data_IF_552583523162
#
_entry.id   IF_552583523162
#
_cell.length_a   1.000
_cell.length_b   1.000
_cell.length_c   1.000
_cell.angle_alpha   90.00
_cell.angle_beta   90.00
_cell.angle_gamma   90.00
#
_symmetry.space_group_name_H-M   'P 1'
#
loop_
_entity.id
_entity.type
_entity.pdbx_description
1 polymer ?
#
# COMPACT_ATOMS: atom_id res chain seq x y z
N UNK A 1 -19.96 19.31 15.29
CA UNK A 1 -19.69 18.07 14.78
C UNK A 1 -18.90 19.19 13.23
N UNK A 2 -19.45 20.08 12.21
CA UNK A 2 -19.30 20.55 11.35
C UNK A 2 -18.32 21.91 11.71
N UNK A 3 -18.32 22.48 12.47
CA UNK A 3 -17.71 23.69 12.98
C UNK A 3 -16.43 23.44 13.46
N UNK A 4 -16.11 22.35 13.99
CA UNK A 4 -14.71 21.87 14.64
C UNK A 4 -14.41 21.61 13.65
N UNK A 5 -14.36 20.51 12.34
CA UNK A 5 -13.76 20.41 11.03
C UNK A 5 -13.48 21.73 10.57
N UNK A 6 -14.06 22.64 10.83
CA UNK A 6 -13.59 23.92 9.50
C UNK A 6 -12.67 24.33 10.28
N UNK A 7 -13.01 24.44 11.71
CA UNK A 7 -11.68 25.19 12.86
C UNK A 7 -10.33 24.53 12.14
N UNK A 8 -10.20 22.99 12.38
CA UNK A 8 -9.29 22.04 11.50
C UNK A 8 -8.65 22.92 10.32
N UNK A 9 -9.71 22.68 9.83
CA UNK A 9 -9.32 23.17 8.05
C UNK A 9 -8.65 24.32 8.13
N UNK A 10 -9.06 25.34 8.34
CA UNK A 10 -8.15 26.65 8.63
C UNK A 10 -7.20 26.83 9.14
N UNK A 11 -7.21 26.06 10.43
CA UNK A 11 -5.98 26.18 11.01
C UNK A 11 -4.39 25.39 10.18
N UNK A 12 -4.81 24.62 9.64
CA UNK A 12 -4.15 23.75 8.47
C UNK A 12 -4.20 24.54 7.35
N UNK A 13 -3.87 25.74 7.16
CA UNK A 13 -4.19 27.09 6.07
C UNK A 13 -2.70 27.86 6.65
N UNK A 14 -2.74 28.17 7.80
CA UNK A 14 -2.07 28.81 8.80
C UNK A 14 -0.46 28.54 8.92
N UNK A 15 -0.22 27.17 8.61
CA UNK A 15 1.42 26.63 8.94
C UNK A 15 2.58 27.77 7.45
N UNK A 16 3.71 28.31 8.28
CA UNK A 16 4.49 29.12 7.64
C UNK A 16 5.39 27.63 6.30
N UNK A 17 5.41 28.75 5.52
CA UNK A 17 6.11 28.03 4.29
C UNK A 17 7.29 27.64 4.04
N UNK A 18 8.19 27.55 5.51
CA UNK A 18 9.54 27.06 5.36
C UNK A 18 9.72 25.52 4.39
N UNK A 19 9.74 25.61 3.32
CA UNK A 19 9.97 24.44 2.64
C UNK A 19 9.54 22.89 3.57
N UNK A 20 8.58 23.46 3.15
CA UNK A 20 7.50 21.74 4.25
C UNK A 20 7.17 20.40 3.19
N UNK A 21 7.56 21.01 1.81
CA UNK A 21 7.09 19.96 1.05
C UNK A 21 8.58 19.43 0.34
N UNK A 22 8.48 17.65 0.22
CA UNK A 22 9.55 17.19 -0.24
C UNK A 22 9.14 16.17 -0.90
N UNK A 23 9.29 16.26 -2.53
CA UNK A 23 8.56 15.11 -3.42
C UNK A 23 10.09 14.20 -3.23
N UNK A 24 9.95 12.74 -3.38
CA UNK A 24 10.73 11.97 -3.47
C UNK A 24 10.26 10.90 -4.33
N UNK A 25 11.49 10.05 -4.61
CA UNK A 25 10.90 8.74 -4.99
C UNK A 25 11.08 7.52 -3.97
N UNK A 26 10.87 6.22 -4.19
CA UNK A 26 10.89 5.33 -3.17
C UNK A 26 10.56 3.55 -4.18
N UNK A 27 11.28 2.87 -4.28
CA UNK A 27 11.28 1.44 -4.15
C UNK A 27 11.61 -0.17 -3.43
N UNK A 28 10.89 -0.40 -3.56
CA UNK A 28 10.77 -2.01 -2.79
C UNK A 28 10.45 -3.11 -3.09
N UNK A 29 10.23 -4.18 -2.24
CA UNK A 29 9.60 -5.23 -2.03
C UNK A 29 8.68 -5.73 -1.29
N UNK A 30 7.49 -6.25 -1.72
CA UNK A 30 6.48 -6.77 -0.96
C UNK A 30 6.22 -8.33 -1.00
N UNK A 31 6.15 -8.43 0.31
CA UNK A 31 5.48 -10.37 0.52
C UNK A 31 4.37 -10.35 0.64
N UNK A 32 3.40 -10.56 0.05
CA UNK A 32 1.81 -10.88 0.28
C UNK A 32 1.46 -11.93 0.86
N UNK A 33 0.88 -12.14 1.84
CA UNK A 33 0.10 -13.16 2.97
C UNK A 33 -1.31 -13.26 2.07
N UNK A 34 -1.93 -14.14 1.21
CA UNK A 34 -2.74 -13.98 0.92
C UNK A 34 -3.54 -15.13 2.19
N UNK A 35 -4.65 -14.73 2.18
CA UNK A 35 -5.21 -16.16 2.98
C UNK A 35 -6.07 -17.18 1.99
N UNK A 36 -5.78 -18.33 1.82
CA UNK A 36 -6.60 -19.91 1.39
C UNK A 36 -7.87 -18.94 0.87
N UNK A 37 -8.23 -19.69 -0.17
CA UNK A 37 -10.01 -20.05 -0.58
C UNK A 37 -10.26 -21.16 -0.61
N UNK A 38 -11.12 -20.97 0.47
CA UNK A 38 -12.19 -22.21 0.73
C UNK A 38 -13.14 -22.36 0.22
N UNK A 39 -14.18 -23.43 -0.91
CA UNK A 39 -14.97 -23.52 -1.31
C UNK A 39 -15.15 -25.04 -2.05
N UNK A 40 -15.82 -25.52 -2.66
CA UNK A 40 -15.98 -26.36 -3.38
C UNK A 40 -14.65 -26.94 -4.29
N UNK A 41 -13.63 -26.43 -3.91
CA UNK A 41 -12.32 -27.49 -4.30
C UNK A 41 -11.52 -25.86 -3.67
N UNK A 42 -10.35 -26.75 -3.16
CA UNK A 42 -9.54 -25.81 -2.56
C UNK A 42 -8.28 -25.30 -3.58
N UNK A 43 -8.18 -23.86 -2.93
CA UNK A 43 -6.88 -22.59 -3.54
C UNK A 43 -6.12 -22.24 -2.73
N UNK A 44 -5.03 -23.35 -2.67
CA UNK A 44 -3.82 -22.83 -1.54
C UNK A 44 -2.99 -21.63 -2.63
N UNK A 45 -2.87 -20.20 -1.85
CA UNK A 45 -2.48 -18.94 -2.23
C UNK A 45 -1.10 -18.96 -1.83
N UNK A 46 0.02 -19.89 -2.27
CA UNK A 46 1.38 -19.87 -1.70
C UNK A 46 1.71 -18.18 -2.00
N UNK A 47 2.76 -17.52 -0.97
CA UNK A 47 3.14 -16.39 -0.61
C UNK A 47 3.70 -15.45 -2.25
N UNK A 48 2.90 -14.32 -2.07
CA UNK A 48 3.23 -14.02 -3.47
C UNK A 48 4.77 -12.65 -3.01
N UNK A 49 5.45 -13.04 -3.80
CA UNK A 49 6.85 -12.22 -3.58
C UNK A 49 6.41 -10.73 -5.04
N UNK A 50 7.03 -9.75 -4.70
CA UNK A 50 6.73 -8.68 -5.88
C UNK A 50 7.76 -7.13 -4.96
N UNK A 51 7.60 -6.57 -6.35
CA UNK A 51 8.16 -4.96 -6.29
C UNK A 51 7.23 -4.01 -6.35
N UNK A 52 7.35 -2.73 -5.85
CA UNK A 52 6.77 -1.82 -5.89
C UNK A 52 7.92 -0.07 -6.15
N UNK A 53 7.09 0.21 -7.01
CA UNK A 53 8.01 1.81 -7.25
C UNK A 53 7.13 2.87 -7.54
N UNK A 54 7.22 3.96 -6.97
CA UNK A 54 6.76 5.29 -6.49
C UNK A 54 7.10 6.47 -6.69
N UNK A 55 6.09 7.66 -6.37
CA UNK A 55 6.31 8.56 -5.73
C UNK A 55 5.74 9.03 -4.87
N UNK A 56 6.09 9.95 -3.82
CA UNK A 56 5.89 10.61 -2.51
C UNK A 56 6.14 11.79 -2.74
N UNK A 57 5.24 12.39 -1.66
CA UNK A 57 5.12 14.10 -1.06
C UNK A 57 4.82 14.12 0.17
N UNK A 58 6.19 14.47 0.83
CA UNK A 58 6.16 15.05 2.50
C UNK A 58 5.65 16.44 2.51
N UNK A 59 4.47 16.72 3.59
CA UNK A 59 4.14 17.81 3.87
C UNK A 59 4.03 17.85 5.22
N UNK A 60 4.98 18.59 6.03
CA UNK A 60 5.31 19.40 7.04
C UNK A 60 6.43 19.15 7.61
N UNK A 61 7.29 19.55 8.46
CA UNK A 61 8.04 20.23 9.26
C UNK A 61 7.66 20.08 10.68
N UNK A 62 8.36 19.08 11.34
CA UNK A 62 8.57 18.86 13.30
C UNK A 62 8.51 17.50 12.93
N UNK A 63 8.14 17.32 14.48
CA UNK A 63 7.46 15.77 14.51
C UNK A 63 6.62 15.17 14.08
N UNK A 64 5.52 16.12 13.60
CA UNK A 64 4.23 15.24 12.62
C UNK A 64 4.56 15.95 10.71
N UNK A 65 4.06 14.62 9.98
CA UNK A 65 4.19 15.05 8.57
C UNK A 65 2.84 14.05 7.82
N UNK A 66 2.65 14.70 6.67
CA UNK A 66 1.72 13.79 6.49
C UNK A 66 2.29 13.73 4.73
N UNK A 67 2.43 11.97 4.68
CA UNK A 67 2.99 11.60 3.07
C UNK A 67 1.89 10.77 2.46
N UNK A 68 2.15 11.39 1.03
CA UNK A 68 0.48 11.11 -0.01
C UNK A 68 1.61 10.27 -0.97
N UNK A 69 1.62 9.15 -1.46
CA UNK A 69 2.20 8.61 -2.41
C UNK A 69 1.12 8.12 -3.44
N UNK A 70 2.08 7.88 -4.87
CA UNK A 70 1.85 6.92 -6.03
C UNK A 70 2.06 5.97 -6.00
N UNK A 71 1.85 4.74 -5.94
CA UNK A 71 3.07 3.53 -6.24
C UNK A 71 2.32 2.44 -7.12
N UNK A 72 3.27 1.94 -7.65
CA UNK A 72 2.86 0.80 -8.99
C UNK A 72 3.40 -0.16 -7.88
N UNK A 73 2.41 -1.38 -7.65
CA UNK A 73 2.96 -2.47 -7.28
C UNK A 73 2.68 -3.43 -8.06
N UNK A 74 3.55 -4.20 -7.61
CA UNK A 74 3.73 -5.75 -8.33
C UNK A 74 3.17 -7.06 -7.42
N UNK A 75 2.28 -7.85 -7.88
CA UNK A 75 1.99 -9.29 -7.03
C UNK A 75 2.14 -10.26 -7.38
N UNK A 76 3.60 -10.77 -7.65
CA UNK A 76 3.84 -11.51 -8.67
C UNK A 76 3.76 -13.24 -7.52
N UNK A 77 3.42 -14.44 -8.53
CA UNK A 77 3.33 -15.59 -8.56
C UNK A 77 2.41 -16.09 -7.28
N UNK A 78 1.45 -15.63 -7.94
CA UNK A 78 0.34 -16.67 -7.16
C UNK A 78 -0.28 -17.69 -8.19
N UNK A 79 0.67 -19.29 -7.69
CA UNK A 79 0.44 -20.09 -7.92
C UNK A 79 -1.12 -20.69 -7.22
N UNK A 80 -1.96 -20.63 -8.54
CA UNK A 80 -3.67 -21.27 -8.09
C UNK A 80 -3.17 -23.04 -8.44
N UNK A 81 -2.75 -23.57 -7.46
CA UNK A 81 -3.23 -24.91 -8.01
C UNK A 81 -4.37 -25.56 -8.00
N UNK A 82 -5.38 -25.23 -9.16
CA UNK A 82 -6.33 -25.44 -9.22
C UNK A 82 -6.38 -26.63 -10.33
N UNK A 83 -6.98 -28.03 -9.82
CA UNK A 83 -7.02 -29.25 -10.30
C UNK A 83 -7.73 -29.32 -11.49
N UNK A 84 -5.98 -29.30 -12.00
CA UNK A 84 -6.51 -29.06 -13.81
C UNK A 84 -5.75 -28.04 -15.16
N UNK A 85 -5.63 -26.96 -14.01
CA UNK A 85 -5.42 -25.49 -14.64
C UNK A 85 -4.40 -24.75 -13.72
N UNK A 86 -3.27 -25.23 -14.70
CA UNK A 86 -2.10 -24.62 -14.49
C UNK A 86 -2.23 -23.22 -14.84
N UNK A 87 -2.13 -22.15 -14.27
CA UNK A 87 -2.25 -20.38 -14.54
C UNK A 87 -1.60 -19.94 -13.51
N UNK A 88 -0.69 -18.79 -14.43
CA UNK A 88 -0.15 -17.56 -13.58
C UNK A 88 -1.17 -16.64 -13.35
N UNK A 89 -1.55 -16.13 -12.11
CA UNK A 89 -2.16 -14.96 -12.16
C UNK A 89 -1.19 -14.01 -11.83
N UNK A 90 -1.41 -13.13 -12.30
CA UNK A 90 -0.68 -11.57 -12.41
C UNK A 90 -1.22 -10.67 -11.97
N UNK A 91 -1.38 -10.26 -10.55
CA UNK A 91 -2.13 -9.20 -9.86
C UNK A 91 -1.26 -7.61 -9.95
N UNK A 92 -1.40 -6.18 -10.44
CA UNK A 92 -0.83 -5.29 -10.55
C UNK A 92 -1.91 -4.67 -9.50
N UNK A 93 -1.17 -3.20 -8.97
CA UNK A 93 -2.09 -2.04 -8.46
C UNK A 93 -1.63 -1.03 -8.46
N UNK A 94 -2.42 -0.29 -8.35
CA UNK A 94 -1.51 1.37 -8.53
C UNK A 94 -1.97 1.41 -6.50
N UNK A 95 -1.37 1.91 -5.78
CA UNK A 95 -1.68 2.22 -4.28
C UNK A 95 -1.42 3.75 -4.09
N UNK A 96 -2.46 4.37 -3.85
CA UNK A 96 -2.18 5.68 -3.04
C UNK A 96 -2.39 5.90 -1.40
N UNK A 97 -1.22 5.63 -0.82
CA UNK A 97 -1.10 5.87 0.46
C UNK A 97 -1.01 6.93 0.99
N UNK A 98 -1.92 7.31 2.43
CA UNK A 98 -1.94 8.54 2.72
C UNK A 98 -1.71 8.31 4.23
N UNK A 99 -0.52 8.37 4.66
CA UNK A 99 -0.08 8.55 6.29
C UNK A 99 0.47 9.33 6.56
N UNK A 100 -0.08 9.25 7.81
CA UNK A 100 0.44 10.24 9.21
C UNK A 100 1.60 9.69 9.82
N UNK A 101 2.82 10.45 9.64
CA UNK A 101 4.04 10.04 9.89
C UNK A 101 4.29 10.99 11.69
N UNK A 102 5.13 10.70 12.36
CA UNK A 102 5.47 10.62 13.72
C UNK A 102 7.44 10.44 13.81
N UNK A 103 8.17 11.60 14.16
CA UNK A 103 9.00 11.16 14.57
C UNK A 103 9.48 11.72 15.51
N UNK A 104 10.32 10.61 16.32
CA UNK A 104 10.28 9.91 17.13
C UNK A 104 11.34 10.85 18.08
N UNK A 105 12.37 11.23 17.40
CA UNK A 105 13.82 12.03 17.45
C UNK A 105 13.80 12.99 16.66
N UNK A 106 14.22 14.10 17.08
CA UNK A 106 14.81 15.60 16.83
C UNK A 106 15.80 15.64 16.69
N UNK A 107 16.84 14.37 16.04
CA UNK A 107 18.71 14.51 15.59
C UNK A 107 18.55 15.37 14.41
N UNK A 108 19.55 16.30 14.31
CA UNK A 108 19.40 16.80 12.77
C UNK A 108 20.30 15.50 11.62
N UNK A 109 20.57 14.85 11.55
CA UNK A 109 20.83 13.72 10.49
C UNK A 109 20.10 12.43 10.37
N UNK A 110 19.62 11.82 11.43
CA UNK A 110 19.00 10.62 11.89
C UNK A 110 17.44 11.25 12.57
N UNK A 111 16.54 10.04 11.93
CA UNK A 111 15.33 11.01 12.52
C UNK A 111 14.30 9.49 12.25
N UNK A 112 14.48 8.49 13.45
CA UNK A 112 13.32 7.65 13.29
C UNK A 112 11.87 7.76 13.38
N UNK A 113 11.16 7.64 12.94
CA UNK A 113 9.74 7.89 12.74
C UNK A 113 9.07 6.66 12.29
N UNK A 114 7.55 6.52 12.97
CA UNK A 114 6.57 5.44 13.01
C UNK A 114 5.75 6.53 12.00
N UNK A 115 4.79 5.86 11.58
CA UNK A 115 4.01 6.09 10.18
C UNK A 115 2.68 5.07 10.61
N UNK A 116 1.56 5.69 10.01
CA UNK A 116 0.28 4.86 9.42
C UNK A 116 -0.19 5.41 8.85
N UNK A 117 -1.76 5.11 7.95
CA UNK A 117 -2.64 5.35 7.05
C UNK A 117 -3.47 4.73 6.18
N UNK A 118 -4.34 4.85 5.64
CA UNK A 118 -4.86 4.48 4.80
C UNK A 118 -4.61 4.75 3.68
N UNK A 119 -4.78 3.07 2.83
CA UNK A 119 -4.38 2.70 1.22
C UNK A 119 -5.14 2.55 0.61
N UNK A 120 -5.40 3.13 -0.50
CA UNK A 120 -6.57 3.23 -1.73
C UNK A 120 -5.49 2.32 -2.95
N UNK A 121 -6.68 1.20 -3.53
CA UNK A 121 -5.54 0.75 -4.53
C UNK A 121 -6.57 0.36 -5.29
N UNK A 122 -6.30 0.86 -6.68
CA UNK A 122 -6.66 -0.06 -7.48
C UNK A 122 -5.84 -0.74 -8.20
N UNK A 123 -6.49 -2.23 -8.56
CA UNK A 123 -6.37 -3.59 -8.60
C UNK A 123 -6.22 -3.61 -10.35
N UNK A 124 -5.31 -4.40 -10.91
CA UNK A 124 -5.60 -4.58 -12.32
C UNK A 124 -4.88 -5.70 -12.55
N UNK A 125 -5.10 -6.27 -13.96
CA UNK A 125 -4.57 -7.95 -14.51
C UNK A 125 -4.17 -7.69 -16.08
N UNK A 126 -3.35 -8.50 -16.49
CA UNK A 126 -2.87 -8.51 -17.98
C UNK A 126 -4.29 -9.32 -18.65
N UNK A 127 -4.58 -10.52 -17.79
CA UNK A 127 -5.48 -11.26 -18.71
C UNK A 127 -7.03 -10.54 -18.41
N UNK A 128 -7.64 -10.79 -19.50
CA UNK A 128 -9.57 -9.91 -19.12
C UNK A 128 -10.20 -10.58 -18.23
N UNK A 129 -10.15 -12.14 -18.39
CA UNK A 129 -11.15 -12.73 -17.37
C UNK A 129 -10.69 -12.14 -15.65
N UNK A 130 -9.68 -12.27 -15.61
CA UNK A 130 -8.86 -12.07 -14.03
C UNK A 130 -9.39 -10.55 -13.81
N UNK A 131 -9.12 -9.55 -14.83
CA UNK A 131 -9.51 -8.62 -14.68
C UNK A 131 -10.70 -7.78 -14.07
N UNK A 132 -11.52 -8.68 -14.99
CA UNK A 132 -13.38 -8.74 -14.53
C UNK A 132 -13.77 -8.98 -13.46
N UNK A 133 -12.69 -9.62 -12.72
CA UNK A 133 -12.93 -10.70 -11.17
C UNK A 133 -12.34 -9.79 -10.00
N UNK A 134 -12.36 -9.01 -10.66
CA UNK A 134 -11.08 -7.49 -9.31
C UNK A 134 -12.47 -6.33 -9.03
N UNK A 135 -12.41 -5.64 -7.86
CA UNK A 135 -13.03 -4.48 -7.13
C UNK A 135 -12.16 -3.54 -8.02
N UNK A 136 -13.56 -2.70 -8.38
CA UNK A 136 -12.58 -1.26 -8.66
C UNK A 136 -11.77 0.22 -7.98
N UNK A 137 -12.15 -0.68 -6.84
CA UNK A 137 -10.87 -0.20 -5.67
C UNK A 137 -10.81 -0.88 -4.39
N UNK A 138 -9.84 -1.07 -3.98
CA UNK A 138 -9.50 -1.33 -2.32
C UNK A 138 -8.83 -0.42 -1.78
N UNK A 139 -9.12 -0.80 -0.31
CA UNK A 139 -8.76 0.03 0.70
C UNK A 139 -8.05 -0.97 1.77
N UNK A 140 -7.29 -0.30 1.91
CA UNK A 140 -6.37 -1.41 3.09
C UNK A 140 -5.92 -0.27 4.23
N UNK A 141 -5.67 -0.58 5.61
CA UNK A 141 -4.90 0.41 6.16
C UNK A 141 -3.18 -0.21 6.10
N UNK A 142 -2.61 0.63 6.81
CA UNK A 142 -0.84 0.50 6.79
C UNK A 142 -0.38 0.74 7.78
N UNK A 143 0.79 0.05 8.54
CA UNK A 143 1.13 1.32 9.75
C UNK A 143 2.66 0.54 9.77
N UNK A 144 3.98 1.41 10.02
CA UNK A 144 5.11 1.02 9.68
C UNK A 144 6.32 2.23 10.92
N UNK A 145 7.54 1.84 10.28
CA UNK A 145 8.60 2.50 10.84
C UNK A 145 9.94 2.18 9.93
N UNK A 146 10.24 3.67 10.10
CA UNK A 146 11.23 4.17 9.49
C UNK A 146 12.63 5.26 10.12
N UNK A 147 13.59 5.35 9.13
CA UNK A 147 14.46 5.95 9.77
C UNK A 147 14.94 7.07 8.81
N UNK A 148 14.64 8.94 8.73
CA UNK A 148 15.11 9.24 7.84
C UNK A 148 16.72 9.88 8.22
N UNK A 149 17.43 9.48 6.91
CA UNK A 149 18.90 10.11 7.14
C UNK A 149 19.40 11.48 6.27
N UNK A 150 19.56 12.02 6.44
CA UNK A 150 20.19 13.68 6.07
C UNK A 150 21.15 13.16 5.48
N UNK A 151 21.66 13.62 3.85
CA UNK A 151 22.96 12.94 3.13
C UNK A 151 22.69 14.41 2.36
N UNK A 152 23.47 15.41 2.82
CA UNK A 152 23.59 17.06 2.61
C UNK A 152 22.09 17.47 2.17
N UNK A 153 21.83 17.34 0.86
CA UNK A 153 20.38 18.25 0.38
C UNK A 153 19.82 16.77 0.31
N UNK A 154 20.06 15.18 0.34
CA UNK A 154 19.58 14.69 0.09
C UNK A 154 18.57 13.65 1.35
N UNK A 155 17.72 13.04 1.30
CA UNK A 155 17.37 12.62 3.05
C UNK A 155 17.50 10.67 1.99
N UNK A 156 17.91 9.93 2.48
CA UNK A 156 17.15 8.42 2.56
C UNK A 156 16.36 8.18 3.96
N UNK A 157 15.66 7.19 3.19
CA UNK A 157 14.58 6.67 4.16
C UNK A 157 14.15 5.07 3.89
N UNK A 158 14.78 4.12 4.45
CA UNK A 158 14.81 3.01 5.16
C UNK A 158 13.22 2.87 5.67
N UNK A 159 12.15 2.10 4.95
CA UNK A 159 11.21 2.05 6.16
C UNK A 159 10.89 0.20 5.68
N UNK A 160 9.66 -0.12 6.92
CA UNK A 160 9.44 -1.40 6.89
C UNK A 160 7.52 -1.20 7.16
N UNK A 161 7.29 -1.69 6.49
CA UNK A 161 5.42 -1.28 6.59
C UNK A 161 4.61 -2.72 6.12
N UNK A 162 3.76 -2.99 7.19
CA UNK A 162 2.48 -3.64 7.03
C UNK A 162 1.64 -3.04 6.65
N UNK A 163 0.91 -3.98 5.91
CA UNK A 163 -0.67 -3.27 5.00
C UNK A 163 -1.31 -4.59 5.58
N UNK A 164 -2.41 -4.04 5.96
CA UNK A 164 -3.92 -5.05 6.72
C UNK A 164 -5.31 -4.67 5.67
N UNK A 165 -5.72 -5.14 4.90
CA UNK A 165 -6.47 -5.54 4.62
C UNK A 165 -8.01 -5.07 5.03
N UNK A 166 -8.08 -3.82 4.58
CA UNK A 166 -9.92 -3.37 5.26
C UNK A 166 -10.75 -4.23 4.50
N UNK A 167 -10.92 -3.99 3.14
CA UNK A 167 -11.81 -4.46 2.11
C UNK A 167 -11.25 -5.45 1.30
N UNK A 168 -12.50 -6.02 0.46
CA UNK A 168 -11.58 -6.96 -0.23
C UNK A 168 -11.00 -6.27 -1.98
N UNK A 169 -10.73 -7.02 -2.48
CA UNK A 169 -10.46 -7.05 -3.50
C UNK A 169 -10.44 -7.65 -4.72
N UNK A 170 -11.51 -8.68 -4.62
CA UNK A 170 -12.37 -9.25 -5.25
C UNK A 170 -13.47 -9.38 -5.25
N UNK A 171 -14.69 -9.61 -6.66
CA UNK A 171 -15.95 -9.64 -6.44
C UNK A 171 -16.30 -10.97 -5.54
N UNK A 172 -17.66 -10.53 -5.10
CA UNK A 172 -18.18 -12.05 -3.92
C UNK A 172 -18.62 -12.90 -4.77
N UNK A 173 -18.85 -12.74 -6.27
CA UNK A 173 -19.22 -14.11 -6.93
C UNK A 173 -18.48 -13.83 -8.74
N UNK A 174 -17.43 -14.24 -9.12
CA UNK A 174 -16.94 -14.22 -10.57
C UNK A 174 -16.59 -15.33 -11.38
N UNK A 175 -16.89 -15.21 -12.37
CA UNK A 175 -16.37 -16.45 -13.09
C UNK A 175 -15.02 -16.13 -13.73
N UNK A 176 -14.10 -17.74 -13.66
CA UNK A 176 -12.88 -17.57 -14.66
C UNK A 176 -13.57 -19.19 -15.61
N UNK A 177 -13.03 -18.37 -16.92
CA UNK A 177 -13.50 -19.59 -18.03
C UNK A 177 -15.18 -19.93 -17.91
N UNK A 178 -15.47 -21.33 -17.74
CA UNK A 178 -16.98 -21.74 -17.15
C UNK A 178 -16.58 -22.20 -16.00
N UNK A 179 -15.75 -21.42 -15.15
CA UNK A 179 -16.27 -22.07 -13.42
C UNK A 179 -16.70 -20.82 -12.73
N UNK A 180 -17.59 -21.19 -12.07
CA UNK A 180 -17.98 -20.02 -10.55
C UNK A 180 -17.24 -19.62 -9.43
N UNK A 181 -16.87 -19.00 -9.08
CA UNK A 181 -16.27 -19.16 -7.71
C UNK A 181 -17.22 -18.13 -6.76
N UNK A 182 -17.18 -18.31 -5.61
CA UNK A 182 -17.36 -17.72 -4.41
C UNK A 182 -16.44 -17.22 -3.89
N UNK A 183 -16.34 -15.78 -3.55
CA UNK A 183 -15.16 -15.57 -2.83
C UNK A 183 -15.54 -15.43 -1.29
N UNK A 184 -14.83 -16.61 -0.14
CA UNK A 184 -15.35 -16.33 0.89
C UNK A 184 -14.86 -15.39 1.65
N UNK A 185 -15.75 -14.87 2.70
CA UNK A 185 -15.83 -13.09 3.22
C UNK A 185 -14.29 -12.45 4.25
N UNK A 186 -13.56 -13.61 4.20
CA UNK A 186 -12.23 -13.22 4.54
C UNK A 186 -10.89 -13.13 3.91
N UNK A 187 -11.30 -13.27 2.51
CA UNK A 187 -10.11 -12.75 1.50
C UNK A 187 -9.30 -11.18 1.84
N UNK A 188 -8.58 -11.19 2.96
CA UNK A 188 -7.80 -9.82 3.74
C UNK A 188 -6.21 -10.30 3.29
N UNK A 189 -5.58 -9.32 2.38
CA UNK A 189 -4.72 -9.23 1.92
C UNK A 189 -3.98 -8.40 2.96
N UNK A 190 -3.00 -9.31 3.40
CA UNK A 190 -1.84 -8.50 4.18
C UNK A 190 -0.69 -8.55 3.49
N UNK A 191 0.47 -7.55 3.81
CA UNK A 191 2.02 -7.18 2.68
C UNK A 191 2.68 -7.11 4.28
N UNK A 192 3.97 -7.53 4.11
CA UNK A 192 5.20 -7.40 4.62
C UNK A 192 5.91 -6.23 3.55
N UNK A 193 6.14 -4.92 3.75
CA UNK A 193 7.05 -4.25 2.60
C UNK A 193 8.15 -3.66 3.23
N UNK A 194 9.24 -3.36 2.26
CA UNK A 194 10.47 -3.22 2.38
C UNK A 194 10.80 -2.24 1.76
N UNK A 195 10.86 -0.86 1.81
CA UNK A 195 10.74 0.29 1.06
C UNK A 195 12.26 0.78 0.97
N UNK A 196 12.82 1.51 -0.09
CA UNK A 196 14.09 2.40 0.27
C UNK A 196 13.42 3.71 -0.35
N UNK A 197 13.90 4.91 -0.14
CA UNK A 197 13.55 6.19 -1.06
C UNK A 197 14.02 7.65 -0.93
N UNK A 198 14.61 8.09 -1.54
CA UNK A 198 15.02 9.18 -1.59
C UNK A 198 14.26 10.42 -2.23
N UNK A 199 14.45 11.81 -1.01
CA UNK A 199 13.70 12.39 -1.09
C UNK A 199 14.52 13.91 -1.35
N UNK A 200 13.73 15.19 -2.10
CA UNK A 200 14.64 16.07 -2.20
C UNK A 200 14.34 17.53 -1.26
#
# INVERSE_FOLDING_TARGET
MKKIALLLFVALLWMPSQTMAQLGIAAGMNFDEMSDISGDKEATFENATGYHVGLYYDLGAGPIALRIGAFYREVSDIEVDLDGIDGAFDLTMIDVPIDLRLNLAATPIIKPYIFGGPVISIPSSSDDAYHNALESFAVSGNLGVGVSIKLGSMRLFPELRYVIGVSRFMKDEFEIGNISFSADEAQRHNSVMLRLGIGL
#
